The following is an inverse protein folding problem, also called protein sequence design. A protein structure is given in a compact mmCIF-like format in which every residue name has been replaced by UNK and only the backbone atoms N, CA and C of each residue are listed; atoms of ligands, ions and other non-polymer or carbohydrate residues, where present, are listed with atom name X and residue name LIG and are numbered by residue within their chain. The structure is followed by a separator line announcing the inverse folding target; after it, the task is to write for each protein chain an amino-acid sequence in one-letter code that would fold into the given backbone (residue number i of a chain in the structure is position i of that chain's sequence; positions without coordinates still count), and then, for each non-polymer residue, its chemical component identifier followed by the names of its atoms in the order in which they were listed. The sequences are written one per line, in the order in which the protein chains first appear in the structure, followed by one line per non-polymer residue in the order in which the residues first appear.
data_IF_516779055879
#
_entry.id   IF_516779055879
#
_cell.length_a   1.000
_cell.length_b   1.000
_cell.length_c   1.000
_cell.angle_alpha   90.00
_cell.angle_beta   90.00
_cell.angle_gamma   90.00
#
_symmetry.space_group_name_H-M   'P 1'
#
loop_
_entity.id
_entity.type
_entity.pdbx_description
1 polymer ?
#
# COMPACT_ATOMS: atom_id res chain seq x y z
N UNK A 1 -41.00 6.78 60.01
CA UNK A 1 -39.60 7.43 59.15
C UNK A 1 -39.81 7.47 57.73
N UNK A 2 -40.11 8.22 57.38
CA UNK A 2 -39.79 9.26 55.60
C UNK A 2 -40.06 8.04 54.69
N UNK A 3 -40.96 8.97 53.76
CA UNK A 3 -40.35 8.30 51.71
C UNK A 3 -39.92 6.97 51.48
N UNK A 4 -40.82 6.24 50.38
CA UNK A 4 -41.48 6.80 49.32
C UNK A 4 -40.69 7.61 48.41
N UNK A 5 -40.89 7.25 47.00
CA UNK A 5 -40.13 7.66 45.66
C UNK A 5 -38.59 8.00 45.62
N UNK A 6 -37.57 7.21 45.25
CA UNK A 6 -36.34 8.32 44.24
C UNK A 6 -36.01 7.27 44.26
N UNK A 7 -35.59 6.44 42.50
CA UNK A 7 -34.54 6.85 41.79
C UNK A 7 -33.27 6.81 42.56
N UNK A 8 -32.99 5.28 41.52
CA UNK A 8 -31.43 5.80 40.18
C UNK A 8 -30.87 6.65 41.14
N UNK A 9 -29.82 5.86 41.97
CA UNK A 9 -28.16 6.05 42.35
C UNK A 9 -27.87 5.22 43.32
N UNK A 10 -27.19 4.31 42.79
CA UNK A 10 -26.12 3.73 43.63
C UNK A 10 -25.22 3.04 42.20
N UNK A 11 -25.08 3.80 40.69
CA UNK A 11 -24.09 3.67 40.22
C UNK A 11 -22.54 4.48 41.17
N UNK A 12 -22.02 3.55 41.21
CA UNK A 12 -20.41 4.41 41.51
C UNK A 12 -19.73 2.92 42.70
N UNK A 13 -18.97 2.84 42.17
CA UNK A 13 -17.32 2.21 43.04
C UNK A 13 -17.24 0.75 43.42
N UNK A 14 -16.78 0.34 42.43
CA UNK A 14 -15.88 -0.52 41.86
C UNK A 14 -14.95 -0.67 40.53
N UNK A 15 -14.20 -0.07 40.10
CA UNK A 15 -13.60 0.03 39.45
C UNK A 15 -12.61 1.32 39.46
N UNK A 16 -11.97 1.25 40.41
CA UNK A 16 -10.66 2.53 40.47
C UNK A 16 -9.83 1.84 41.15
N UNK A 17 -8.76 1.85 40.47
CA UNK A 17 -7.39 2.01 40.83
C UNK A 17 -6.68 0.73 41.18
N UNK A 18 -5.46 -0.23 40.60
CA UNK A 18 -4.37 0.48 40.67
C UNK A 18 -3.42 0.37 39.13
N UNK A 19 -3.20 1.41 38.77
CA UNK A 19 -2.00 1.91 38.16
C UNK A 19 -1.50 0.75 37.09
N UNK A 20 -2.13 0.65 35.28
CA UNK A 20 -0.78 0.12 34.77
C UNK A 20 -1.00 2.30 33.84
N UNK A 21 0.39 2.63 34.09
CA UNK A 21 0.73 3.62 33.31
C UNK A 21 1.31 3.34 32.07
N UNK A 22 0.63 3.26 30.77
CA UNK A 22 1.46 3.45 29.42
C UNK A 22 0.32 4.21 28.68
N UNK A 23 0.70 5.27 29.39
CA UNK A 23 0.09 6.71 28.55
C UNK A 23 0.46 6.39 27.17
N UNK A 24 0.95 5.85 26.21
CA UNK A 24 0.90 6.00 24.72
C UNK A 24 -0.39 6.37 24.20
N UNK A 25 -0.14 7.81 23.60
CA UNK A 25 -1.17 8.09 23.02
C UNK A 25 -2.22 7.71 22.13
N UNK A 26 -3.88 7.39 22.93
CA UNK A 26 -4.50 6.32 22.45
C UNK A 26 -5.03 7.56 20.92
N UNK A 27 -4.85 7.74 19.76
CA UNK A 27 -5.17 8.85 18.86
C UNK A 27 -6.91 8.47 19.02
N UNK A 28 -7.08 9.63 19.24
CA UNK A 28 -8.85 9.99 19.23
C UNK A 28 -9.64 9.09 18.04
N UNK A 29 -10.42 8.30 18.62
CA UNK A 29 -11.23 7.59 17.47
C UNK A 29 -12.29 8.31 17.01
N UNK A 30 -12.04 9.51 16.20
CA UNK A 30 -13.25 9.31 14.58
C UNK A 30 -12.10 9.21 13.35
N UNK A 31 -12.09 8.08 13.27
CA UNK A 31 -11.01 7.46 12.33
C UNK A 31 -12.33 6.48 11.18
N UNK A 32 -12.85 6.75 10.27
CA UNK A 32 -14.02 5.69 9.38
C UNK A 32 -13.02 4.29 9.57
N UNK A 33 -14.32 3.61 9.71
CA UNK A 33 -13.32 1.77 9.96
C UNK A 33 -12.86 1.53 8.63
N UNK A 34 -13.29 1.71 7.44
CA UNK A 34 -12.36 1.76 5.93
C UNK A 34 -11.16 2.33 5.58
N UNK A 35 -11.03 3.70 6.47
CA UNK A 35 -9.58 4.03 6.09
C UNK A 35 -8.61 3.07 6.97
N UNK A 36 -9.08 2.88 8.34
CA UNK A 36 -7.71 1.92 8.72
C UNK A 36 -7.90 0.72 8.22
N UNK A 37 -8.92 -0.09 7.89
CA UNK A 37 -8.63 -1.21 6.69
C UNK A 37 -7.71 -1.06 5.63
N UNK A 38 -8.23 0.13 4.91
CA UNK A 38 -7.09 0.56 3.70
C UNK A 38 -5.78 0.53 4.24
N UNK A 39 -5.27 1.33 5.06
CA UNK A 39 -4.12 1.44 5.91
C UNK A 39 -3.11 0.59 6.26
N UNK A 40 -4.09 -0.55 6.57
CA UNK A 40 -3.69 -2.24 6.69
C UNK A 40 -2.81 -2.92 5.89
N UNK A 41 -3.85 -2.30 5.06
CA UNK A 41 -3.45 -3.07 3.56
C UNK A 41 -2.12 -2.79 2.90
N UNK A 42 -2.05 -1.20 2.92
CA UNK A 42 -0.75 -0.68 2.35
C UNK A 42 -0.01 -0.43 3.29
N UNK A 43 0.33 -0.70 4.83
CA UNK A 43 0.81 -0.75 5.54
C UNK A 43 1.71 -2.56 5.17
N UNK A 44 0.85 -3.46 4.91
CA UNK A 44 1.44 -4.96 5.01
C UNK A 44 1.79 -5.00 3.64
N UNK A 45 2.12 -3.81 2.18
CA UNK A 45 2.18 -4.13 1.05
C UNK A 45 3.57 -3.25 1.37
N UNK A 46 3.81 -2.38 2.29
CA UNK A 46 5.10 -1.33 2.32
C UNK A 46 6.01 -2.25 3.11
N UNK A 47 5.72 -2.93 4.02
CA UNK A 47 7.02 -3.97 5.23
C UNK A 47 6.65 -5.51 4.51
N UNK A 48 6.02 -5.85 3.42
CA UNK A 48 6.16 -7.04 2.99
C UNK A 48 5.40 -8.24 3.48
N UNK A 49 4.08 -7.61 4.35
CA UNK A 49 3.61 -8.69 5.08
C UNK A 49 2.56 -8.94 4.56
N UNK A 50 2.77 -10.35 3.53
CA UNK A 50 2.51 -11.32 2.62
C UNK A 50 0.89 -12.31 2.99
N UNK A 51 1.23 -12.50 4.35
CA UNK A 51 -0.17 -13.05 5.27
C UNK A 51 -0.87 -11.95 5.54
N UNK A 52 -0.55 -10.91 5.82
CA UNK A 52 -2.30 -10.38 5.76
C UNK A 52 -2.31 -9.60 4.33
N UNK A 53 -1.61 -9.14 3.31
CA UNK A 53 -2.03 -8.87 1.88
C UNK A 53 -2.84 -10.37 1.25
N UNK A 54 -1.90 -11.61 2.01
CA UNK A 54 -3.26 -12.72 1.06
C UNK A 54 -4.52 -12.96 1.49
N UNK A 55 -4.66 -12.79 2.80
CA UNK A 55 -5.91 -12.86 3.98
C UNK A 55 -7.13 -12.30 3.08
N UNK A 56 -6.49 -10.61 2.73
CA UNK A 56 -7.37 -9.23 2.29
C UNK A 56 -7.73 -10.09 1.14
N UNK A 57 -6.83 -10.41 0.00
CA UNK A 57 -7.24 -10.72 -1.45
C UNK A 57 -7.32 -11.89 -1.07
N UNK A 58 -8.05 -12.85 -0.79
CA UNK A 58 -8.49 -14.36 -0.66
C UNK A 58 -10.28 -13.76 -0.55
N UNK A 59 -10.35 -12.54 1.14
CA UNK A 59 -11.46 -12.13 1.07
C UNK A 59 -12.22 -10.95 0.13
N UNK A 60 -11.70 -10.68 -1.30
CA UNK A 60 -12.00 -9.84 -1.92
C UNK A 60 -11.45 -8.69 -1.91
N UNK A 61 -10.79 -8.56 -1.25
CA UNK A 61 -10.30 -6.65 -1.01
C UNK A 61 -10.00 -5.96 -2.22
N UNK A 62 -10.29 -4.95 -2.68
CA UNK A 62 -9.75 -4.21 -3.93
C UNK A 62 -8.26 -3.78 -4.14
N UNK A 63 -7.94 -4.96 -4.63
CA UNK A 63 -6.23 -4.96 -5.03
C UNK A 63 -5.86 -3.47 -5.93
N UNK A 64 -6.29 -2.93 -6.81
CA UNK A 64 -5.91 -1.87 -7.61
C UNK A 64 -6.58 -0.42 -6.32
N UNK A 65 -7.28 -0.64 -5.43
CA UNK A 65 -7.46 1.02 -4.65
C UNK A 65 -6.20 1.80 -4.34
N UNK A 66 -5.86 2.70 -4.76
CA UNK A 66 -5.23 3.92 -4.25
C UNK A 66 -5.53 4.88 -3.42
N UNK A 67 -4.22 5.16 -2.70
CA UNK A 67 -4.19 6.01 -1.79
C UNK A 67 -4.46 7.62 -1.89
N UNK A 68 -4.24 8.42 -1.29
CA UNK A 68 -4.76 9.93 -1.32
C UNK A 68 -3.70 10.41 -2.45
N UNK A 69 -2.47 9.74 -2.57
CA UNK A 69 -1.28 10.48 -3.35
C UNK A 69 -1.27 9.43 -4.24
N UNK A 70 -2.62 8.20 -4.48
CA UNK A 70 -2.69 8.13 -6.14
C UNK A 70 -1.67 6.34 -5.55
N UNK A 71 -1.05 6.22 -4.99
CA UNK A 71 -0.16 4.67 -4.52
C UNK A 71 -1.28 3.53 -4.77
N UNK A 72 -0.64 2.39 -5.35
CA UNK A 72 -1.45 1.20 -5.30
C UNK A 72 -0.55 0.25 -4.16
N UNK A 73 -1.23 -0.77 -3.60
CA UNK A 73 -0.04 -1.90 -2.90
C UNK A 73 1.07 -2.40 -3.69
N UNK A 74 0.53 -2.48 -4.78
CA UNK A 74 2.03 -2.81 -5.77
C UNK A 74 3.24 -1.83 -6.09
N UNK A 75 2.80 -0.37 -6.00
CA UNK A 75 3.57 0.73 -6.05
C UNK A 75 4.39 0.70 -4.73
N UNK A 76 3.86 0.35 -3.30
CA UNK A 76 4.66 0.72 -2.43
C UNK A 76 5.54 -0.77 -2.08
N UNK A 77 4.72 -2.35 -2.43
CA UNK A 77 5.80 -2.95 -2.48
C UNK A 77 7.04 -2.95 -3.22
N UNK A 78 6.59 -2.51 -4.42
CA UNK A 78 8.39 -2.20 -5.23
C UNK A 78 9.26 -1.17 -4.90
N UNK A 79 8.28 0.23 -4.68
CA UNK A 79 9.09 1.27 -3.28
C UNK A 79 9.81 0.53 -2.42
N UNK A 80 9.41 -0.23 -2.03
CA UNK A 80 10.00 -0.45 -0.61
C UNK A 80 10.96 -2.31 -0.69
N UNK A 81 11.28 -2.60 -1.81
CA UNK A 81 11.78 -3.66 -2.15
C UNK A 81 11.25 -4.91 -1.92
N UNK A 82 10.23 -5.21 -1.33
CA UNK A 82 9.10 -6.16 -1.03
C UNK A 82 8.83 -6.84 -2.31
N UNK A 83 9.86 -8.11 -2.42
CA UNK A 83 10.03 -8.62 -3.46
C UNK A 83 8.55 -10.32 -3.47
N UNK A 84 8.54 -10.19 -2.40
CA UNK A 84 7.48 -11.25 -1.97
C UNK A 84 6.12 -10.91 -2.31
N UNK A 85 5.61 -9.78 -1.06
CA UNK A 85 4.56 -8.89 -1.53
C UNK A 85 4.18 -8.62 -3.00
N UNK A 86 5.12 -8.13 -4.15
CA UNK A 86 5.16 -7.59 -5.37
C UNK A 86 4.43 -9.01 -5.86
N UNK A 87 4.91 -10.54 -5.24
CA UNK A 87 4.75 -11.29 -6.23
C UNK A 87 3.18 -12.08 -5.57
N UNK A 88 2.88 -11.74 -4.69
CA UNK A 88 1.66 -12.20 -4.29
C UNK A 88 0.96 -11.14 -5.11
N UNK A 89 0.53 -9.60 -4.90
CA UNK A 89 -0.13 -8.68 -5.65
C UNK A 89 -0.32 -8.78 -7.19
N UNK A 90 0.80 -9.10 -7.87
CA UNK A 90 0.59 -9.56 -9.29
C UNK A 90 -0.12 -11.13 -9.62
N UNK A 91 0.19 -12.00 -8.23
CA UNK A 91 -0.75 -13.43 -8.82
C UNK A 91 -2.09 -13.06 -8.53
N UNK A 92 -2.56 -12.15 -7.79
CA UNK A 92 -4.11 -12.03 -7.96
C UNK A 92 -4.37 -10.58 -8.77
N UNK A 93 -3.19 -10.54 -10.03
CA UNK A 93 -3.67 -9.82 -10.88
C UNK A 93 -3.94 -7.89 -10.77
N UNK A 94 -3.19 -7.65 -9.79
CA UNK A 94 -2.66 -5.92 -9.91
C UNK A 94 -1.92 -5.56 -10.96
N UNK A 95 -2.93 -4.56 -11.38
CA UNK A 95 -2.55 -3.92 -11.94
C UNK A 95 -1.15 -2.89 -12.06
N UNK A 96 -0.24 -3.39 -13.08
CA UNK A 96 0.85 -2.58 -13.43
C UNK A 96 1.44 -2.08 -13.85
N UNK A 97 -0.19 -1.03 -14.37
CA UNK A 97 -0.02 0.01 -15.38
C UNK A 97 -0.69 0.92 -14.44
N UNK A 98 -1.16 1.11 -13.35
CA UNK A 98 -1.31 2.52 -12.48
C UNK A 98 -0.47 2.90 -12.36
N UNK A 99 -0.70 4.52 -12.23
CA UNK A 99 -0.39 5.92 -12.17
C UNK A 99 -0.20 6.72 -10.47
N UNK A 100 0.74 6.81 -9.92
CA UNK A 100 0.48 7.81 -9.64
C UNK A 100 -0.11 9.72 -9.68
N UNK A 101 -0.51 10.23 -8.18
CA UNK A 101 -0.95 11.52 -8.75
C UNK A 101 0.69 12.17 -9.49
N UNK A 102 1.44 11.51 -9.39
CA UNK A 102 2.67 11.82 -10.47
C UNK A 102 3.35 11.67 -11.47
N UNK A 103 2.51 10.73 -11.99
CA UNK A 103 2.74 10.05 -13.04
C UNK A 103 3.13 8.67 -12.78
N UNK A 104 3.65 8.27 -11.82
CA UNK A 104 4.89 6.87 -11.84
C UNK A 104 4.50 6.01 -11.75
N UNK A 105 4.47 4.38 -11.80
CA UNK A 105 4.25 3.37 -12.48
C UNK A 105 4.98 2.43 -10.77
N UNK A 106 4.74 1.56 -10.74
CA UNK A 106 5.14 0.43 -9.76
C UNK A 106 6.93 -0.33 -10.02
N UNK A 107 7.12 0.03 -11.37
CA UNK A 107 8.23 -0.02 -12.32
C UNK A 107 8.81 0.88 -11.97
N UNK A 108 8.10 2.10 -12.36
CA UNK A 108 9.74 3.58 -12.16
C UNK A 108 9.58 3.40 -10.23
N UNK A 109 9.11 3.05 -9.27
CA UNK A 109 8.95 3.03 -7.89
C UNK A 109 10.73 1.52 -7.69
N UNK A 110 10.39 0.62 -8.27
CA UNK A 110 11.49 -0.24 -8.36
C UNK A 110 12.92 0.16 -8.65
N UNK A 111 13.23 1.08 -10.12
CA UNK A 111 13.78 1.61 -10.58
C UNK A 111 14.65 2.56 -9.84
N UNK A 112 13.83 3.82 -8.81
CA UNK A 112 14.00 4.65 -7.95
C UNK A 112 15.31 3.95 -6.69
N UNK A 113 14.64 2.34 -6.62
CA UNK A 113 15.69 1.88 -5.24
C UNK A 113 16.41 0.75 -5.86
N UNK A 114 16.82 0.30 -7.58
CA UNK A 114 17.32 0.10 -8.09
C UNK A 114 17.47 -1.81 -7.73
N UNK A 115 15.97 -1.98 -7.61
CA UNK A 115 15.20 -3.20 -7.08
C UNK A 115 15.10 -3.96 -8.42
N UNK A 116 16.56 -4.69 -9.18
CA UNK A 116 16.44 -4.86 -10.52
C UNK A 116 15.55 -6.30 -10.52
N UNK A 117 15.30 -7.44 -9.32
CA UNK A 117 14.49 -7.97 -9.26
C UNK A 117 13.02 -8.14 -9.38
N UNK A 118 12.91 -7.04 -8.69
CA UNK A 118 11.20 -6.03 -8.87
C UNK A 118 10.71 -6.06 -10.55
N UNK A 119 11.91 -4.74 -10.80
CA UNK A 119 11.81 -4.64 -11.93
C UNK A 119 11.70 -5.34 -13.37
N UNK A 120 12.21 -6.22 -13.43
CA UNK A 120 12.04 -7.40 -13.88
C UNK A 120 10.74 -8.01 -14.22
N UNK A 121 10.31 -8.57 -13.28
CA UNK A 121 9.16 -9.24 -12.89
C UNK A 121 7.91 -7.84 -12.99
N UNK A 122 8.07 -6.66 -13.07
CA UNK A 122 6.82 -5.79 -13.35
C UNK A 122 7.05 -4.92 -14.77
N UNK A 123 8.51 -5.27 -15.81
CA UNK A 123 8.53 -5.12 -17.18
C UNK A 123 7.67 -6.29 -18.10
N UNK A 124 6.70 -6.48 -18.17
CA UNK A 124 6.13 -7.32 -18.66
C UNK A 124 4.76 -7.05 -19.41
N UNK A 125 4.61 -5.60 -19.51
CA UNK A 125 3.66 -4.91 -20.18
C UNK A 125 4.24 -3.87 -20.20
N UNK A 126 3.74 -3.41 -21.63
CA UNK A 126 4.12 -1.65 -22.20
C UNK A 126 3.38 -0.59 -21.43
N UNK A 127 3.15 -0.36 -20.19
CA UNK A 127 2.43 0.76 -19.70
C UNK A 127 2.40 2.08 -19.94
N UNK A 128 3.67 2.68 -21.30
CA UNK A 128 3.94 3.70 -21.68
C UNK A 128 3.07 4.21 -23.24
N UNK A 129 2.29 3.24 -23.36
CA UNK A 129 1.80 3.35 -24.71
C UNK A 129 1.41 4.97 -25.01
N UNK A 130 0.78 5.19 -24.20
CA UNK A 130 0.10 6.88 -24.16
C UNK A 130 0.80 8.02 -23.29
N UNK A 131 1.83 7.55 -23.11
CA UNK A 131 2.79 8.55 -22.09
C UNK A 131 2.85 10.11 -22.83
N UNK A 132 3.20 10.14 -24.18
CA UNK A 132 3.09 11.08 -25.16
C UNK A 132 2.23 11.99 -25.37
N UNK A 133 1.08 11.25 -24.97
CA UNK A 133 -0.33 12.28 -25.08
C UNK A 133 -0.82 13.10 -23.89
N UNK A 134 -0.20 12.29 -22.74
CA UNK A 134 -0.99 12.92 -21.51
C UNK A 134 0.68 13.64 -20.70
N UNK A 135 1.66 14.14 -21.70
CA UNK A 135 2.69 14.37 -21.00
C UNK A 135 3.43 13.71 -19.86
N UNK A 136 2.99 12.44 -19.61
CA UNK A 136 3.76 11.45 -18.70
C UNK A 136 5.02 11.28 -19.06
N UNK A 137 6.05 11.03 -17.67
CA UNK A 137 7.40 10.13 -18.85
C UNK A 137 7.07 9.17 -19.16
N UNK A 138 7.70 8.75 -19.91
CA UNK A 138 7.90 7.00 -20.36
C UNK A 138 8.92 6.07 -19.19
N UNK A 139 8.99 4.84 -18.60
CA UNK A 139 9.85 4.34 -18.08
C UNK A 139 11.37 4.57 -18.92
N UNK A 140 11.34 4.64 -19.83
CA UNK A 140 12.84 4.89 -20.25
C UNK A 140 13.17 6.39 -19.97
N UNK A 141 12.95 7.47 -19.88
CA UNK A 141 12.52 8.66 -20.01
C UNK A 141 13.04 8.69 -17.90
N UNK A 142 12.38 8.16 -17.60
CA UNK A 142 12.20 8.58 -15.89
C UNK A 142 13.63 7.40 -15.49
N UNK A 143 13.58 6.62 -16.26
CA UNK A 143 15.45 5.71 -15.96
C UNK A 143 16.40 6.35 -16.57
N UNK A 144 16.42 7.30 -17.21
CA UNK A 144 17.70 8.33 -17.58
C UNK A 144 17.55 9.08 -16.58
N UNK A 145 17.17 9.85 -15.72
CA UNK A 145 17.09 11.13 -14.69
C UNK A 145 17.52 10.07 -13.60
N UNK A 146 17.86 8.62 -13.53
CA UNK A 146 18.73 8.19 -12.49
C UNK A 146 20.05 7.67 -12.73
N UNK A 147 20.31 8.01 -13.95
CA UNK A 147 21.65 7.18 -15.06
C UNK A 147 21.13 5.61 -15.00
N UNK A 148 20.11 4.92 -14.75
CA UNK A 148 19.86 4.04 -14.70
C UNK A 148 19.25 3.17 -16.25
N UNK A 149 19.40 3.84 -17.43
CA UNK A 149 19.10 3.50 -18.59
C UNK A 149 19.81 1.93 -18.92
N UNK A 150 20.74 1.65 -19.04
CA UNK A 150 21.57 0.84 -19.75
C UNK A 150 21.31 -0.73 -18.90
N UNK A 151 20.84 -0.64 -17.42
CA UNK A 151 20.55 -1.64 -16.96
C UNK A 151 19.29 -2.11 -17.07
N UNK A 152 17.92 -1.03 -17.48
CA UNK A 152 17.16 -1.06 -17.65
C UNK A 152 16.86 -1.62 -19.21
N UNK A 153 17.48 -1.30 -20.15
CA UNK A 153 17.96 -2.17 -21.14
C UNK A 153 18.09 -3.50 -21.07
N UNK A 154 18.86 -4.04 -19.96
CA UNK A 154 19.32 -5.48 -19.51
C UNK A 154 17.94 -6.36 -19.56
N UNK A 155 17.01 -5.43 -18.62
CA UNK A 155 16.25 -6.23 -18.34
C UNK A 155 14.47 -6.06 -19.33
N UNK A 156 14.99 -7.19 -20.57
CA UNK A 156 13.98 -7.35 -21.83
C UNK A 156 12.85 -7.43 -21.13
N UNK A 157 11.51 -7.09 -21.65
CA UNK A 157 10.03 -7.91 -21.04
C UNK A 157 10.20 -9.27 -21.56
N UNK A 158 9.48 -10.00 -20.90
CA UNK A 158 9.28 -11.60 -21.01
C UNK A 158 8.54 -11.38 -22.23
N UNK A 159 8.28 -10.73 -23.38
CA UNK A 159 7.58 -10.86 -24.44
C UNK A 159 8.59 -11.43 -26.04
N UNK A 160 8.35 -13.06 -25.49
CA UNK A 160 9.08 -13.68 -26.07
C UNK A 160 8.42 -14.96 -25.79
N UNK A 161 7.20 -15.36 -26.11
CA UNK A 161 6.53 -16.40 -26.97
C UNK A 161 5.42 -16.38 -27.57
#
# INVERSE_FOLDING_TARGET
MLHLRSVFFIISMICSNFLVSVHAAIPSEQGNGSEEVIELFFSAAKVGNVEVLQEFLEHGFPIDIQDHSGYSALMMASYYGQKDAVKILLQHHANRCLRDKRGHTALMGAIVKAEWSIAKQLRQVDCDLHAEKTGQLTTEQFAIQFGQKQRLKEIQPSLSK
#
